data_IF_341244306145
#
_entry.id   IF_341244306145
#
_cell.length_a   1.000
_cell.length_b   1.000
_cell.length_c   1.000
_cell.angle_alpha   90.00
_cell.angle_beta   90.00
_cell.angle_gamma   90.00
#
_symmetry.space_group_name_H-M   'P 1'
#
loop_
_entity.id
_entity.type
_entity.pdbx_description
1 polymer ?
#
# COMPACT_ATOMS: atom_id res chain seq x y z
N UNK A 1 9.73 -60.53 5.08
CA UNK A 1 10.46 -59.46 4.36
C UNK A 1 9.31 -58.16 3.82
N UNK A 2 9.52 -57.15 4.70
CA UNK A 2 8.71 -55.82 4.22
C UNK A 2 8.96 -55.21 5.80
N UNK A 3 9.70 -53.99 5.79
CA UNK A 3 10.13 -53.29 6.22
C UNK A 3 9.47 -52.18 5.81
N UNK A 4 7.99 -51.54 6.18
CA UNK A 4 7.17 -50.50 6.42
C UNK A 4 7.64 -49.25 6.58
N UNK A 5 8.84 -48.60 5.41
CA UNK A 5 9.18 -47.28 5.78
C UNK A 5 8.33 -46.17 5.51
N UNK A 6 7.51 -45.28 6.79
CA UNK A 6 6.55 -44.27 7.21
C UNK A 6 7.47 -43.13 6.92
N UNK A 7 7.17 -42.30 5.80
CA UNK A 7 7.97 -40.97 4.92
C UNK A 7 6.94 -40.04 5.60
N UNK A 8 7.16 -39.11 6.79
CA UNK A 8 7.04 -38.28 7.39
C UNK A 8 7.27 -36.43 6.16
N UNK A 9 6.32 -36.40 5.69
CA UNK A 9 6.93 -35.60 4.87
C UNK A 9 6.20 -33.75 5.61
N UNK A 10 7.11 -33.23 6.15
CA UNK A 10 6.95 -31.93 7.05
C UNK A 10 6.83 -30.72 5.44
N UNK A 11 5.56 -29.89 5.53
CA UNK A 11 5.00 -29.53 5.08
C UNK A 11 5.79 -28.21 5.74
N UNK A 12 6.96 -27.13 5.18
CA UNK A 12 7.41 -26.06 5.75
C UNK A 12 6.59 -25.04 4.97
N UNK A 13 5.03 -24.55 5.78
CA UNK A 13 4.75 -23.09 5.24
C UNK A 13 6.20 -22.11 5.48
N UNK A 14 6.29 -21.64 4.73
CA UNK A 14 7.11 -20.24 5.25
C UNK A 14 6.57 -19.41 4.51
N UNK A 15 6.07 -18.21 5.55
CA UNK A 15 4.86 -17.13 5.75
C UNK A 15 5.72 -16.27 5.21
N UNK A 16 5.96 -15.45 4.24
CA UNK A 16 6.84 -14.57 3.37
C UNK A 16 5.58 -13.60 3.66
N UNK A 17 6.15 -12.97 5.04
CA UNK A 17 6.15 -11.43 5.30
C UNK A 17 7.00 -10.61 4.34
N UNK A 18 6.61 -10.51 3.33
CA UNK A 18 7.04 -9.32 2.76
C UNK A 18 6.73 -7.71 3.74
N UNK A 19 7.65 -7.52 3.96
CA UNK A 19 7.23 -5.82 4.66
C UNK A 19 7.46 -5.28 3.51
N UNK A 20 5.99 -4.62 2.90
CA UNK A 20 6.45 -2.91 2.17
C UNK A 20 7.27 -2.45 2.89
N UNK A 21 7.96 -1.71 2.68
CA UNK A 21 8.69 -0.14 3.53
C UNK A 21 7.80 0.48 2.98
N UNK A 22 7.50 1.02 4.50
CA UNK A 22 7.01 2.25 4.86
C UNK A 22 8.06 3.92 4.25
N UNK A 23 7.19 4.87 4.20
CA UNK A 23 7.70 6.10 4.15
C UNK A 23 7.20 6.67 5.70
N UNK A 24 8.42 7.73 6.03
CA UNK A 24 8.20 8.61 7.32
C UNK A 24 8.41 10.09 6.87
N UNK A 25 7.38 10.82 7.26
CA UNK A 25 7.70 12.23 6.72
C UNK A 25 8.41 13.12 7.79
N UNK A 26 9.36 14.23 7.54
CA UNK A 26 10.03 14.67 8.73
C UNK A 26 9.51 14.93 9.82
N UNK A 27 7.91 14.83 9.95
CA UNK A 27 6.92 15.43 11.48
C UNK A 27 6.79 14.30 11.75
N UNK A 28 7.03 13.05 11.60
CA UNK A 28 6.83 11.79 12.34
C UNK A 28 5.70 11.14 11.36
N UNK A 29 5.00 11.54 10.94
CA UNK A 29 3.73 11.04 10.44
C UNK A 29 4.04 9.71 8.74
N UNK A 30 3.59 8.95 8.92
CA UNK A 30 4.68 7.63 7.79
C UNK A 30 3.14 7.51 6.87
N UNK A 31 3.55 6.68 5.79
CA UNK A 31 2.62 6.28 4.81
C UNK A 31 3.35 4.42 4.60
N UNK A 32 2.10 3.79 5.03
CA UNK A 32 2.87 2.54 5.63
C UNK A 32 1.47 1.41 4.68
N UNK A 33 1.80 1.01 3.23
CA UNK A 33 1.65 -0.40 2.56
C UNK A 33 1.39 -1.20 3.05
N UNK A 34 0.02 -2.00 2.86
CA UNK A 34 -0.23 -3.49 3.95
C UNK A 34 -0.37 -4.25 2.30
N UNK A 35 -0.86 -4.40 1.30
CA UNK A 35 -0.60 -5.53 -0.15
C UNK A 35 -0.20 -4.95 -0.87
N UNK A 36 0.63 -5.64 -1.86
CA UNK A 36 1.80 -5.63 -2.52
C UNK A 36 1.28 -5.07 -4.47
N UNK A 37 0.01 -3.97 -3.84
CA UNK A 37 -0.73 -2.81 -5.24
C UNK A 37 -0.22 -2.07 -5.10
N UNK A 38 0.80 -1.40 -3.99
CA UNK A 38 1.28 -0.09 -3.67
C UNK A 38 2.39 -0.26 -3.63
N UNK A 39 3.58 0.93 -3.43
CA UNK A 39 4.97 0.90 -2.67
C UNK A 39 5.41 1.90 -2.67
N UNK A 40 5.89 2.44 -1.38
CA UNK A 40 6.04 4.19 -1.33
C UNK A 40 8.03 4.49 -1.43
N UNK A 41 7.96 5.20 -2.34
CA UNK A 41 9.46 5.04 -2.29
C UNK A 41 9.70 6.99 -2.32
N UNK A 42 11.18 7.14 -1.31
CA UNK A 42 11.57 8.43 -1.55
C UNK A 42 11.69 9.02 -2.81
N UNK A 43 10.75 9.75 -3.10
CA UNK A 43 11.55 10.80 -4.39
C UNK A 43 12.20 11.74 -3.90
N UNK A 44 12.45 12.57 -5.09
CA UNK A 44 13.69 13.57 -5.12
C UNK A 44 13.15 14.98 -4.11
N UNK A 45 11.78 15.56 -4.15
CA UNK A 45 11.46 16.33 -3.50
C UNK A 45 9.85 16.13 -2.10
N UNK A 46 9.62 15.18 -2.98
CA UNK A 46 7.94 14.15 -2.20
C UNK A 46 8.08 13.04 -2.28
N UNK A 47 7.50 11.74 -1.62
CA UNK A 47 7.35 10.98 -1.59
C UNK A 47 6.48 10.12 -2.65
N UNK A 48 6.49 8.98 -3.90
CA UNK A 48 6.29 8.51 -4.37
C UNK A 48 5.59 7.22 -3.88
N UNK A 49 4.40 7.38 -4.23
CA UNK A 49 3.49 5.79 -4.30
C UNK A 49 3.21 5.53 -5.21
N UNK A 50 4.11 4.20 -5.87
CA UNK A 50 3.89 3.29 -7.01
C UNK A 50 2.94 2.55 -7.29
N UNK A 51 1.67 2.64 -7.86
CA UNK A 51 0.79 1.69 -8.41
C UNK A 51 1.18 0.37 -9.05
N UNK A 52 1.34 -0.42 -8.44
CA UNK A 52 2.16 -1.53 -9.57
C UNK A 52 0.97 -2.87 -10.02
N UNK A 53 -0.36 -2.84 -9.87
CA UNK A 53 -1.16 -3.56 -9.73
C UNK A 53 -2.94 -2.96 -10.29
N UNK A 54 -3.93 -3.34 -11.27
CA UNK A 54 -4.78 -2.70 -11.07
C UNK A 54 -5.99 -4.00 -11.29
N UNK A 55 -7.26 -4.14 -11.23
CA UNK A 55 -7.69 -4.76 -11.80
C UNK A 55 -8.77 -4.87 -12.56
N UNK A 56 -9.52 -5.88 -13.11
CA UNK A 56 -9.96 -5.81 -14.10
C UNK A 56 -11.00 -4.69 -14.81
N UNK A 57 -11.81 -4.49 -13.19
CA UNK A 57 -12.35 -3.13 -13.36
C UNK A 57 -11.93 -1.84 -14.14
N UNK A 58 -10.55 -1.99 -13.61
CA UNK A 58 -9.70 -0.90 -13.61
C UNK A 58 -9.39 -0.16 -12.69
N UNK A 59 -9.88 -0.55 -11.43
CA UNK A 59 -9.13 0.11 -10.50
C UNK A 59 -7.82 -0.33 -9.66
N UNK A 60 -7.10 0.35 -8.61
CA UNK A 60 -6.42 0.31 -8.50
C UNK A 60 -6.71 0.11 -6.69
N UNK A 61 -6.08 -0.63 -6.26
CA UNK A 61 -6.85 -1.11 -4.16
C UNK A 61 -5.54 -1.01 -3.56
N UNK A 62 -5.32 -0.34 -3.04
CA UNK A 62 -4.43 -0.34 -1.89
C UNK A 62 -4.63 -0.07 -0.56
N UNK A 63 -4.15 -1.30 0.30
CA UNK A 63 -4.47 -0.59 1.84
C UNK A 63 -3.45 -0.39 2.49
N UNK A 64 -3.35 0.61 4.01
CA UNK A 64 -2.44 0.89 4.31
C UNK A 64 -2.49 0.97 5.65
N UNK A 65 -1.75 0.91 6.85
CA UNK A 65 -2.24 1.08 8.08
C UNK A 65 -1.66 2.06 8.38
N UNK A 66 -1.10 3.00 7.75
CA UNK A 66 -0.82 4.59 7.96
C UNK A 66 -0.91 5.08 6.73
N UNK A 67 -1.95 6.23 6.31
CA UNK A 67 -1.59 7.04 5.18
C UNK A 67 -1.62 8.48 5.33
N UNK A 68 -0.58 9.27 5.70
CA UNK A 68 -0.60 10.76 5.58
C UNK A 68 0.45 10.99 4.59
N UNK A 69 0.01 12.41 4.69
CA UNK A 69 0.26 13.59 2.97
C UNK A 69 1.22 14.76 3.98
N UNK A 70 2.47 14.37 4.19
CA UNK A 70 3.04 15.22 4.99
C UNK A 70 2.83 17.20 4.27
N UNK A 71 3.38 18.42 4.92
CA UNK A 71 3.32 19.73 3.92
C UNK A 71 4.07 19.66 2.77
N UNK A 72 4.94 18.48 2.06
CA UNK A 72 5.69 18.62 0.62
C UNK A 72 4.78 17.72 0.06
N UNK A 73 3.49 16.86 0.25
CA UNK A 73 2.43 16.14 -1.03
C UNK A 73 3.43 14.56 -0.73
N UNK A 74 2.28 14.13 -1.80
CA UNK A 74 2.83 12.73 -1.80
C UNK A 74 2.77 13.02 -3.44
N UNK A 75 3.21 12.18 -4.28
CA UNK A 75 2.95 11.71 -5.60
C UNK A 75 2.58 10.48 -5.82
N UNK A 76 1.46 10.39 -6.93
CA UNK A 76 0.76 8.76 -7.07
C UNK A 76 1.29 8.51 -8.00
N UNK A 77 2.26 7.57 -8.57
CA UNK A 77 2.13 7.38 -10.19
C UNK A 77 1.29 6.44 -10.69
N UNK A 78 0.55 6.37 -11.53
CA UNK A 78 -0.42 5.71 -12.16
C UNK A 78 0.18 5.55 -13.42
N UNK A 79 1.05 4.75 -13.58
CA UNK A 79 2.01 4.07 -15.15
C UNK A 79 1.08 3.22 -15.53
N UNK A 80 0.22 2.56 -14.30
CA UNK A 80 -0.24 1.09 -14.88
C UNK A 80 -2.08 1.86 -15.53
N UNK A 81 -2.14 2.79 -15.62
CA UNK A 81 -3.40 3.42 -16.05
C UNK A 81 -4.85 2.76 -15.75
N UNK A 82 -4.76 2.69 -13.89
CA UNK A 82 -5.83 3.22 -13.39
C UNK A 82 -6.65 4.05 -13.53
N UNK A 83 -8.25 3.36 -14.06
CA UNK A 83 -9.44 4.57 -13.69
C UNK A 83 -9.55 4.93 -12.23
N UNK A 84 -9.49 4.35 -11.50
CA UNK A 84 -9.48 4.74 -10.49
C UNK A 84 -8.92 4.02 -9.40
N UNK A 85 -8.43 5.01 -7.93
CA UNK A 85 -7.25 4.85 -7.46
C UNK A 85 -8.23 4.77 -6.09
N UNK A 86 -7.69 3.97 -5.24
CA UNK A 86 -8.81 3.44 -3.85
C UNK A 86 -7.89 3.76 -3.09
N UNK A 87 -7.49 4.38 -1.70
CA UNK A 87 -6.56 4.13 -1.14
C UNK A 87 -7.30 4.00 0.41
N UNK A 88 -7.15 2.57 1.03
CA UNK A 88 -7.50 2.23 2.23
C UNK A 88 -6.99 2.23 3.57
N UNK A 89 -7.12 2.85 4.49
CA UNK A 89 -6.50 2.90 6.18
C UNK A 89 -7.22 2.10 6.65
N UNK A 90 -6.47 0.43 7.30
CA UNK A 90 -7.06 -0.55 7.44
C UNK A 90 -7.25 -0.82 8.78
N UNK A 91 -7.20 0.26 9.80
CA UNK A 91 -6.30 0.28 11.02
C UNK A 91 -7.00 1.63 11.43
N UNK A 92 -6.90 1.67 12.92
CA UNK A 92 -7.68 3.07 13.64
C UNK A 92 -6.58 4.48 13.33
N UNK A 93 -5.83 3.86 12.95
CA UNK A 93 -4.44 5.44 12.62
C UNK A 93 -5.49 6.18 11.40
N UNK A 94 -5.61 7.58 12.53
CA UNK A 94 -5.99 8.98 12.06
C UNK A 94 -5.08 9.44 10.96
N UNK A 95 -5.45 9.55 9.66
CA UNK A 95 -4.87 10.40 8.15
C UNK A 95 -4.70 11.87 8.52
N UNK A 96 -3.34 12.42 8.55
CA UNK A 96 -3.55 13.60 8.42
C UNK A 96 -2.92 14.14 7.16
N UNK A 97 -3.40 14.58 6.53
CA UNK A 97 -3.54 15.46 4.98
C UNK A 97 -3.35 17.05 5.18
N UNK A 98 -2.14 17.02 4.72
CA UNK A 98 -1.09 18.43 5.28
C UNK A 98 -0.71 19.32 3.67
N UNK A 99 -0.63 18.35 2.59
CA UNK A 99 -0.03 18.54 1.44
C UNK A 99 -1.11 18.28 0.52
N UNK A 100 -0.59 18.73 -0.80
CA UNK A 100 -1.10 17.65 -2.08
C UNK A 100 -0.86 16.48 -2.71
N UNK A 101 -1.91 15.78 -2.96
CA UNK A 101 -1.69 14.79 -3.91
C UNK A 101 -1.73 14.71 -4.93
N UNK A 102 -0.60 14.39 -5.74
CA UNK A 102 -0.92 14.47 -7.39
C UNK A 102 -0.41 13.41 -7.63
N UNK A 103 -1.70 13.22 -9.09
CA UNK A 103 -1.53 11.56 -9.67
C UNK A 103 -0.70 11.73 -10.57
N UNK A 104 0.11 11.24 -11.07
CA UNK A 104 1.61 11.52 -12.69
C UNK A 104 1.20 10.13 -13.28
N UNK A 105 1.62 10.93 -14.34
CA UNK A 105 1.37 9.76 -15.66
C UNK A 105 0.01 9.79 -16.64
N UNK A 106 -1.56 9.27 -16.12
CA UNK A 106 -2.27 8.69 -16.13
C UNK A 106 -3.19 9.13 -14.93
N UNK A 107 -4.42 10.46 -15.65
CA UNK A 107 -5.17 11.01 -15.15
C UNK A 107 -6.11 9.71 -14.39
N UNK A 108 -6.64 9.93 -12.78
CA UNK A 108 -7.15 8.87 -12.78
C UNK A 108 -8.68 9.34 -11.39
N UNK A 109 -9.65 9.05 -10.93
CA UNK A 109 -10.37 9.15 -9.91
C UNK A 109 -9.79 9.01 -8.71
N UNK A 110 -9.64 9.31 -7.36
CA UNK A 110 -8.86 9.22 -6.18
C UNK A 110 -9.83 9.05 -5.46
N UNK A 111 -9.92 8.27 -4.49
CA UNK A 111 -10.67 7.86 -3.43
C UNK A 111 -9.34 7.63 -2.22
N UNK A 112 -9.32 8.48 -0.89
CA UNK A 112 -9.20 7.85 -0.32
C UNK A 112 -10.20 7.49 1.35
N UNK A 113 -10.40 5.84 1.99
CA UNK A 113 -11.14 5.47 2.42
C UNK A 113 -10.50 5.26 4.08
N UNK A 114 -10.89 6.05 4.63
CA UNK A 114 -10.77 6.15 6.69
C UNK A 114 -12.40 5.46 7.24
N UNK A 115 -11.76 4.43 7.82
CA UNK A 115 -13.17 3.75 8.36
C UNK A 115 -12.17 4.47 9.74
N UNK A 116 -13.71 4.73 10.64
CA UNK A 116 -13.59 5.59 11.85
C UNK A 116 -14.40 4.11 12.29
N UNK A 117 -13.43 3.28 13.33
CA UNK A 117 -13.81 2.07 14.70
C UNK A 117 -14.45 3.46 15.70
N UNK A 118 -16.21 3.13 15.43
CA UNK A 118 -17.14 3.78 16.20
C UNK A 118 -16.70 3.39 17.81
N UNK A 119 -16.81 4.25 18.93
CA UNK A 119 -16.41 4.25 19.89
C UNK A 119 -17.76 3.74 20.34
#
# INVERSE_FOLDING_TARGET
MNKTTLLFTTILFTCEVTANSGYAYTSGHEIKPKNNVAEIISGDKRPELILKQKGSDNESHATFSQFNVGRNGLNINNKINASHIITEVISDNISRLEGDIRITHNPAHFLLLILMASL
#
